data_IF_542133633773
#
_entry.id   IF_542133633773
#
_cell.length_a   1.000
_cell.length_b   1.000
_cell.length_c   1.000
_cell.angle_alpha   90.00
_cell.angle_beta   90.00
_cell.angle_gamma   90.00
#
_symmetry.space_group_name_H-M   'P 1'
#
loop_
_entity.id
_entity.type
_entity.pdbx_description
1 polymer ?
#
# COMPACT_ATOMS: atom_id res chain seq x y z
N UNK A 1 58.46 7.06 -11.38
CA UNK A 1 57.04 8.05 -12.31
C UNK A 1 56.07 7.37 -11.38
N UNK A 2 55.50 7.41 -10.22
CA UNK A 2 54.83 8.70 -9.62
C UNK A 2 53.39 8.79 -10.44
N UNK A 3 52.63 8.47 -9.65
CA UNK A 3 51.78 8.35 -8.34
C UNK A 3 51.09 7.43 -8.13
N UNK A 4 50.90 6.75 -6.74
CA UNK A 4 50.66 7.25 -5.27
C UNK A 4 48.91 8.15 -5.87
N UNK A 5 48.08 7.49 -4.71
CA UNK A 5 46.48 8.00 -4.82
C UNK A 5 45.65 7.33 -4.22
N UNK A 6 45.84 6.90 -3.12
CA UNK A 6 44.64 6.64 -2.37
C UNK A 6 43.39 7.16 -1.71
N UNK A 7 42.45 7.14 -1.51
CA UNK A 7 41.23 8.00 -1.01
C UNK A 7 40.61 6.83 -0.05
N UNK A 8 39.72 7.64 0.86
CA UNK A 8 39.73 6.81 2.13
C UNK A 8 37.93 6.85 2.40
N UNK A 9 37.64 5.93 2.75
CA UNK A 9 36.01 5.42 3.37
C UNK A 9 35.52 6.48 4.74
N UNK A 10 34.65 7.43 4.38
CA UNK A 10 33.98 7.47 5.70
C UNK A 10 32.93 7.48 5.92
N UNK A 11 32.82 7.10 6.98
CA UNK A 11 32.05 6.85 8.40
C UNK A 11 31.79 7.93 9.07
N UNK A 12 30.09 8.34 9.07
CA UNK A 12 29.68 9.52 9.81
C UNK A 12 29.29 8.66 11.27
N UNK A 13 30.02 8.86 12.26
CA UNK A 13 29.73 8.01 13.80
C UNK A 13 28.86 9.21 14.60
N UNK A 14 27.72 9.55 14.88
CA UNK A 14 27.24 11.13 15.41
C UNK A 14 26.87 10.38 16.61
N UNK A 15 27.92 10.69 17.98
CA UNK A 15 27.75 10.56 19.10
C UNK A 15 27.25 11.64 20.21
N UNK A 16 25.95 10.79 20.65
CA UNK A 16 25.25 11.44 22.64
C UNK A 16 25.70 12.82 22.69
N UNK A 17 24.19 13.03 23.27
CA UNK A 17 24.17 14.12 24.81
C UNK A 17 23.15 13.94 25.28
N UNK A 18 23.08 13.52 26.61
CA UNK A 18 22.39 13.29 27.39
C UNK A 18 21.20 14.01 27.74
N UNK A 19 19.84 14.04 28.52
CA UNK A 19 19.29 14.53 29.72
C UNK A 19 18.34 13.46 30.24
N UNK A 20 18.49 13.29 31.50
CA UNK A 20 17.99 12.53 32.73
C UNK A 20 16.31 13.29 33.38
N UNK A 21 15.63 12.43 33.94
CA UNK A 21 14.52 12.81 34.41
C UNK A 21 13.58 13.02 33.22
N UNK A 22 11.95 12.36 33.35
CA UNK A 22 11.58 12.09 34.43
C UNK A 22 10.42 11.22 34.64
N UNK A 23 9.67 10.67 35.77
CA UNK A 23 8.89 9.36 35.74
C UNK A 23 7.47 10.27 35.48
N UNK A 24 6.76 9.42 34.10
CA UNK A 24 5.38 9.73 34.56
C UNK A 24 4.82 7.87 34.33
N UNK A 25 4.27 7.32 35.00
CA UNK A 25 3.26 6.48 34.81
C UNK A 25 2.07 6.95 34.20
N UNK A 26 1.39 6.71 32.55
CA UNK A 26 0.17 6.53 32.18
C UNK A 26 -0.48 5.19 32.41
N UNK A 27 -1.23 5.03 33.40
CA UNK A 27 -1.91 4.23 33.61
C UNK A 27 -2.79 4.14 32.11
N UNK A 28 -2.57 3.20 31.26
CA UNK A 28 -3.66 3.42 30.21
C UNK A 28 -4.87 1.99 31.10
N UNK A 29 -5.83 2.78 31.50
CA UNK A 29 -7.00 2.62 31.65
C UNK A 29 -7.56 1.68 30.55
N UNK A 30 -8.50 -0.11 31.26
CA UNK A 30 -9.13 -0.27 30.16
C UNK A 30 -10.50 0.88 30.40
N UNK A 31 -10.22 1.40 29.17
CA UNK A 31 -11.82 2.42 28.75
C UNK A 31 -11.94 1.74 27.50
N UNK A 32 -13.10 0.73 27.55
CA UNK A 32 -13.97 0.65 26.63
C UNK A 32 -14.64 1.42 26.04
N UNK A 33 -14.17 2.76 25.33
CA UNK A 33 -14.32 3.56 24.65
C UNK A 33 -15.19 3.07 23.69
N UNK A 34 -16.50 2.80 23.25
CA UNK A 34 -17.46 2.28 22.30
C UNK A 34 -16.89 3.83 21.13
N UNK A 35 -15.62 3.61 20.45
CA UNK A 35 -15.48 4.11 19.37
C UNK A 35 -16.86 4.39 18.29
N UNK A 36 -17.53 5.44 18.11
CA UNK A 36 -18.37 6.25 17.52
C UNK A 36 -18.19 5.77 16.03
N UNK A 37 -18.12 4.21 15.32
CA UNK A 37 -17.36 4.17 13.57
C UNK A 37 -18.14 4.54 12.85
N UNK A 38 -18.80 5.55 12.94
CA UNK A 38 -19.42 6.45 12.09
C UNK A 38 -18.36 7.16 11.00
N UNK A 39 -17.52 6.57 10.07
CA UNK A 39 -16.75 6.90 9.07
C UNK A 39 -15.58 6.53 8.95
N UNK A 40 -14.76 5.38 9.89
CA UNK A 40 -13.83 4.91 9.22
C UNK A 40 -13.95 3.14 9.60
N UNK A 41 -13.50 3.11 7.90
CA UNK A 41 -13.79 1.84 7.18
C UNK A 41 -11.75 1.50 7.41
N UNK A 42 -11.81 0.13 8.02
CA UNK A 42 -10.26 -0.38 8.07
C UNK A 42 -10.82 -2.20 7.13
N UNK A 43 -10.20 -2.26 6.37
CA UNK A 43 -10.84 -3.71 5.75
C UNK A 43 -9.52 -4.14 4.89
N UNK A 44 -9.53 -5.39 5.32
CA UNK A 44 -8.14 -6.33 4.35
C UNK A 44 -9.09 -6.99 2.72
N UNK A 45 -8.30 -6.99 1.85
CA UNK A 45 -8.96 -7.57 1.07
C UNK A 45 -7.94 -8.68 0.45
N UNK A 46 -8.39 -9.82 -0.26
CA UNK A 46 -7.38 -10.94 -0.85
C UNK A 46 -8.38 -11.44 -2.55
N UNK A 47 -7.58 -11.36 -3.29
CA UNK A 47 -7.75 -11.33 -4.82
C UNK A 47 -6.49 -12.78 -5.13
N UNK A 48 -6.93 -13.92 -5.79
CA UNK A 48 -6.09 -14.78 -6.36
C UNK A 48 -6.63 -15.19 -7.87
N UNK A 49 -5.50 -15.11 -8.23
CA UNK A 49 -5.59 -15.79 -9.76
C UNK A 49 -4.61 -16.85 -10.06
N UNK A 50 -4.41 -17.15 -11.61
CA UNK A 50 -3.33 -17.92 -12.09
C UNK A 50 -4.48 -19.41 -11.62
N UNK A 51 -3.86 -20.52 -12.91
CA UNK A 51 -4.60 -21.82 -12.66
C UNK A 51 -4.19 -22.32 -11.36
N UNK A 52 -4.09 -22.22 -10.73
CA UNK A 52 -3.71 -22.74 -9.12
C UNK A 52 -4.16 -21.77 -7.96
N UNK A 53 -4.49 -20.49 -8.31
CA UNK A 53 -4.55 -19.93 -7.48
C UNK A 53 -3.85 -19.24 -6.97
N UNK A 54 -2.28 -19.42 -7.40
CA UNK A 54 -0.67 -19.12 -7.20
C UNK A 54 -0.60 -17.92 -6.95
N UNK A 55 -0.90 -16.60 -7.66
CA UNK A 55 -0.95 -15.69 -7.80
C UNK A 55 -1.59 -14.62 -7.00
N UNK A 56 -1.36 -13.96 -5.92
CA UNK A 56 -2.34 -13.27 -4.71
C UNK A 56 -1.94 -11.54 -4.91
N UNK A 57 -3.27 -11.39 -4.86
CA UNK A 57 -3.14 -9.44 -4.53
C UNK A 57 -3.83 -9.36 -3.22
N UNK A 58 -3.06 -8.65 -2.55
CA UNK A 58 -3.48 -7.73 -1.07
C UNK A 58 -3.86 -6.40 -1.05
N UNK A 59 -4.68 -6.14 -0.71
CA UNK A 59 -5.19 -4.50 -0.53
C UNK A 59 -5.82 -4.14 0.87
N UNK A 60 -5.05 -3.42 1.42
CA UNK A 60 -5.31 -3.19 3.23
C UNK A 60 -6.03 -1.65 2.58
N UNK A 61 -7.48 -1.11 2.69
CA UNK A 61 -7.79 0.40 2.48
C UNK A 61 -8.30 0.46 3.73
N UNK A 62 -7.91 1.66 4.50
CA UNK A 62 -8.51 2.83 5.88
C UNK A 62 -9.33 3.84 4.75
N UNK A 63 -10.59 4.01 5.17
CA UNK A 63 -11.04 5.15 4.69
C UNK A 63 -11.48 6.04 5.72
N UNK A 64 -10.96 7.21 5.73
CA UNK A 64 -11.63 7.89 6.74
C UNK A 64 -12.16 8.92 5.91
N UNK A 65 -13.87 9.39 6.58
CA UNK A 65 -14.36 10.66 5.42
C UNK A 65 -14.06 10.13 4.23
N UNK A 66 -13.53 10.92 3.03
CA UNK A 66 -13.21 10.90 2.05
C UNK A 66 -11.89 10.38 1.46
N UNK A 67 -11.43 10.62 2.67
CA UNK A 67 -9.80 10.29 2.34
C UNK A 67 -9.49 8.67 2.15
N UNK A 68 -8.61 8.39 1.52
CA UNK A 68 -8.54 6.73 0.93
C UNK A 68 -7.21 6.75 1.71
N UNK A 69 -6.13 6.05 2.28
CA UNK A 69 -4.94 5.40 2.49
C UNK A 69 -4.68 3.81 2.67
N UNK A 70 -3.62 3.54 2.29
CA UNK A 70 -3.58 1.93 2.89
C UNK A 70 -2.26 1.24 1.78
N UNK A 71 -2.29 0.22 1.75
CA UNK A 71 -1.26 -0.82 1.18
C UNK A 71 -2.05 -2.38 0.18
N UNK A 72 -0.96 -2.01 -0.51
CA UNK A 72 -1.44 -2.95 -2.05
C UNK A 72 -0.31 -3.45 -2.46
N UNK A 73 -0.40 -4.84 -2.21
CA UNK A 73 0.77 -5.95 -2.45
C UNK A 73 0.06 -6.83 -3.51
N UNK A 74 1.26 -6.59 -4.90
CA UNK A 74 1.01 -7.81 -5.84
C UNK A 74 1.76 -9.05 -5.56
N UNK A 75 1.43 -9.98 -5.49
CA UNK A 75 2.42 -11.35 -4.67
C UNK A 75 2.34 -12.91 -6.25
N UNK A 76 2.73 -12.44 -7.88
CA UNK A 76 3.10 -13.33 -8.45
C UNK A 76 3.95 -14.32 -7.45
N UNK A 77 3.83 -15.43 -8.27
CA UNK A 77 4.16 -16.97 -7.70
C UNK A 77 5.59 -17.13 -9.12
N UNK A 78 5.77 -16.55 -9.83
CA UNK A 78 6.96 -16.85 -10.89
C UNK A 78 7.71 -15.49 -11.07
N UNK A 79 7.73 -13.90 -10.84
CA UNK A 79 7.68 -13.06 -10.85
C UNK A 79 8.10 -12.42 -9.54
N UNK A 80 8.68 -10.76 -9.66
CA UNK A 80 9.11 -9.97 -8.55
C UNK A 80 8.07 -9.71 -8.09
N UNK A 81 7.72 -9.52 -6.48
CA UNK A 81 6.45 -8.87 -6.35
C UNK A 81 6.91 -7.30 -6.57
N UNK A 82 5.46 -6.51 -6.11
CA UNK A 82 5.78 -5.31 -5.98
C UNK A 82 4.82 -5.35 -4.57
N UNK A 83 4.90 -4.47 -4.28
CA UNK A 83 4.70 -3.41 -2.61
C UNK A 83 4.68 -2.41 -2.26
N UNK A 84 3.44 -1.67 -1.91
CA UNK A 84 3.44 -0.33 -2.03
C UNK A 84 2.19 0.64 -1.69
N UNK A 85 2.36 1.69 -0.83
CA UNK A 85 1.31 2.98 -0.52
C UNK A 85 0.04 2.77 -1.15
N UNK A 86 -1.02 2.89 -1.15
CA UNK A 86 -2.31 3.45 -1.89
C UNK A 86 -2.60 5.01 -1.10
N UNK A 87 -2.60 5.86 -1.33
CA UNK A 87 -3.24 7.25 -1.43
C UNK A 87 -4.30 8.13 -2.53
N UNK A 88 -4.91 8.08 -1.83
CA UNK A 88 -6.73 8.70 -3.01
C UNK A 88 -7.67 8.97 -2.25
N UNK A 89 -8.59 9.22 -2.52
CA UNK A 89 -10.34 9.63 -2.28
C UNK A 89 -11.19 8.76 -2.97
N UNK A 90 -12.21 9.19 -1.93
CA UNK A 90 -13.41 8.52 -1.87
C UNK A 90 -14.54 9.28 -2.78
N UNK A 91 -15.53 8.94 -3.53
CA UNK A 91 -16.60 9.53 -3.79
C UNK A 91 -17.81 8.48 -3.97
N UNK A 92 -19.08 8.19 -3.11
CA UNK A 92 -19.51 7.11 -3.16
C UNK A 92 -18.92 6.12 -3.27
N UNK A 93 -19.10 4.86 -3.62
CA UNK A 93 -18.33 3.86 -3.87
C UNK A 93 -17.18 3.70 -4.50
N UNK A 94 -16.89 4.76 -5.22
CA UNK A 94 -15.85 4.97 -6.15
C UNK A 94 -14.46 5.66 -5.33
N UNK A 95 -13.71 4.58 -5.38
CA UNK A 95 -11.85 5.27 -4.98
C UNK A 95 -11.32 5.19 -5.73
N UNK A 96 -10.58 6.59 -6.16
CA UNK A 96 -9.36 6.94 -6.96
C UNK A 96 -8.42 7.04 -6.34
N UNK A 97 -7.27 6.41 -6.42
CA UNK A 97 -6.09 6.30 -5.75
C UNK A 97 -4.27 6.08 -6.23
N UNK A 98 -3.58 6.23 -5.95
CA UNK A 98 -1.87 6.47 -6.52
C UNK A 98 -1.85 5.56 -5.96
N UNK A 99 -1.57 4.17 -6.72
CA UNK A 99 -0.34 2.71 -5.60
C UNK A 99 0.84 3.17 -6.16
N UNK A 100 2.21 3.41 -5.34
CA UNK A 100 3.28 3.71 -5.28
C UNK A 100 3.84 2.75 -4.72
N UNK A 101 4.83 1.90 -5.49
CA UNK A 101 5.22 0.85 -5.32
C UNK A 101 6.65 0.74 -5.61
N UNK A 102 7.48 -0.42 -5.14
CA UNK A 102 8.93 -0.62 -5.41
C UNK A 102 9.07 -1.82 -6.10
N UNK A 103 9.90 -1.92 -7.13
CA UNK A 103 10.17 -3.19 -7.92
C UNK A 103 11.76 -3.23 -8.48
N UNK A 104 12.33 -4.54 -8.04
CA UNK A 104 13.85 -4.65 -7.92
C UNK A 104 14.89 -3.19 -7.69
N UNK A 105 13.85 -2.29 -6.31
CA UNK A 105 14.93 -1.40 -5.90
C UNK A 105 14.44 -0.44 -6.73
N UNK A 106 13.96 -0.64 -7.67
CA UNK A 106 13.05 1.10 -8.31
C UNK A 106 11.57 1.38 -7.86
N UNK A 107 11.16 2.53 -7.44
CA UNK A 107 10.16 2.96 -7.26
C UNK A 107 9.57 3.58 -8.32
N UNK A 108 8.07 3.14 -8.69
CA UNK A 108 6.89 3.86 -9.46
C UNK A 108 5.91 4.01 -9.13
N UNK A 109 4.43 4.57 -10.12
CA UNK A 109 3.11 4.38 -9.54
C UNK A 109 2.50 4.38 -10.46
N UNK A 110 1.50 3.99 -9.75
CA UNK A 110 0.33 3.40 -11.34
C UNK A 110 -1.66 4.24 -10.45
N UNK A 111 -2.12 4.74 -11.30
CA UNK A 111 -3.39 4.52 -10.81
C UNK A 111 -4.14 4.05 -10.70
N UNK A 112 -5.32 3.95 -9.79
CA UNK A 112 -6.11 2.48 -9.66
C UNK A 112 -7.15 2.71 -9.15
N UNK A 113 -8.62 2.37 -9.92
CA UNK A 113 -9.97 2.46 -9.23
C UNK A 113 -10.62 1.27 -8.99
N UNK A 114 -10.95 1.61 -7.17
CA UNK A 114 -12.07 0.50 -7.25
C UNK A 114 -13.25 1.08 -6.95
N UNK A 115 -14.66 -0.04 -6.76
CA UNK A 115 -15.77 -0.13 -6.15
C UNK A 115 -15.60 -0.18 -5.00
N UNK A 116 -16.14 0.30 -4.08
CA UNK A 116 -16.13 -0.58 -2.68
C UNK A 116 -17.09 -0.56 -1.86
N UNK A 117 -18.33 -1.45 -1.76
CA UNK A 117 -19.67 -1.89 -1.60
C UNK A 117 -19.89 -3.02 -0.63
N UNK A 118 -19.94 -2.58 0.88
CA UNK A 118 -20.18 -3.47 2.10
C UNK A 118 -18.76 -4.11 1.85
N UNK A 119 -19.05 -5.26 2.16
CA UNK A 119 -17.67 -6.38 2.15
C UNK A 119 -17.13 -6.70 0.92
N UNK A 120 -17.38 -5.92 -0.04
CA UNK A 120 -16.69 -6.03 -1.69
C UNK A 120 -15.57 -5.32 -1.39
N UNK A 121 -14.81 -5.40 -2.59
CA UNK A 121 -13.71 -4.60 -3.23
C UNK A 121 -13.64 -5.15 -4.66
N UNK A 122 -14.09 -4.81 -6.04
CA UNK A 122 -13.60 -4.66 -6.50
C UNK A 122 -12.73 -3.50 -7.41
N UNK A 123 -11.78 -3.95 -8.28
CA UNK A 123 -10.97 -3.24 -9.31
C UNK A 123 -10.77 -3.05 -10.66
N UNK A 124 -10.68 -1.80 -11.21
CA UNK A 124 -10.51 -1.93 -12.89
C UNK A 124 -9.58 -2.55 -13.07
N UNK A 125 -9.67 -3.39 -14.10
CA UNK A 125 -8.09 -4.07 -14.70
C UNK A 125 -7.23 -3.06 -14.86
N UNK A 126 -6.17 -4.06 -15.27
CA UNK A 126 -4.89 -3.37 -15.74
C UNK A 126 -4.57 -3.42 -17.32
N UNK A 127 -4.23 -2.98 -18.26
CA UNK A 127 -3.92 -2.67 -19.37
C UNK A 127 -2.46 -2.49 -19.77
N UNK A 128 -1.92 -2.80 -21.07
CA UNK A 128 -0.58 -2.38 -21.44
C UNK A 128 -1.00 -1.15 -22.17
N UNK A 129 -0.11 0.26 -22.15
CA UNK A 129 -0.43 0.84 -22.94
C UNK A 129 0.63 0.61 -23.97
N UNK A 130 0.13 0.70 -25.18
CA UNK A 130 1.34 0.18 -26.74
C UNK A 130 2.10 1.31 -27.18
N UNK A 131 1.75 2.27 -26.33
CA UNK A 131 3.00 3.51 -26.82
C UNK A 131 3.97 3.54 -25.75
N UNK A 132 3.84 3.50 -24.40
CA UNK A 132 4.53 3.41 -23.47
C UNK A 132 5.32 2.47 -23.15
N UNK A 133 4.82 1.04 -23.22
CA UNK A 133 4.90 -0.41 -22.54
C UNK A 133 4.45 -0.54 -21.10
N UNK A 134 4.07 0.84 -20.37
CA UNK A 134 3.83 0.70 -19.47
C UNK A 134 1.73 0.36 -19.04
N UNK A 135 2.00 -0.29 -17.65
CA UNK A 135 0.52 -0.65 -17.20
C UNK A 135 0.03 0.95 -17.10
N UNK A 136 -1.66 0.20 -17.19
CA UNK A 136 -2.26 1.87 -16.96
C UNK A 136 -3.35 1.06 -16.38
N UNK A 137 -4.83 1.87 -15.78
CA UNK A 137 -5.48 1.47 -15.36
C UNK A 137 -6.43 1.57 -17.02
N UNK A 138 -7.46 0.45 -17.00
CA UNK A 138 -8.54 0.34 -18.22
C UNK A 138 -9.51 1.19 -17.50
N UNK A 139 -9.67 2.06 -17.88
CA UNK A 139 -10.29 3.55 -17.67
C UNK A 139 -12.13 2.90 -18.06
N UNK A 140 -12.14 2.28 -19.44
CA UNK A 140 -12.71 2.25 -20.36
C UNK A 140 -13.83 0.66 -19.63
N UNK A 141 -13.13 0.07 -19.15
CA UNK A 141 -13.52 -1.67 -18.01
C UNK A 141 -14.28 -1.49 -17.49
N UNK A 142 -14.92 -2.59 -17.02
CA UNK A 142 -16.15 -2.33 -15.40
C UNK A 142 -14.81 -2.80 -14.21
N UNK A 143 -15.54 -3.44 -13.37
CA UNK A 143 -14.05 -3.53 -11.85
C UNK A 143 -14.75 -5.16 -12.08
N UNK A 144 -13.76 -5.86 -13.51
CA UNK A 144 -13.95 -6.81 -13.01
C UNK A 144 -12.71 -7.62 -11.98
N UNK A 145 -11.96 -7.08 -11.44
CA UNK A 145 -10.89 -8.02 -10.40
C UNK A 145 -11.43 -7.49 -9.27
N UNK A 146 -12.10 -8.56 -8.79
CA UNK A 146 -12.89 -8.89 -7.58
C UNK A 146 -11.70 -9.28 -6.41
N UNK A 147 -12.04 -8.48 -5.30
CA UNK A 147 -11.19 -9.30 -3.90
C UNK A 147 -12.40 -9.62 -2.91
N UNK A 148 -12.12 -10.85 -2.17
CA UNK A 148 -12.57 -11.41 -1.00
C UNK A 148 -12.21 -10.45 0.62
N UNK A 149 -12.89 -10.37 0.75
CA UNK A 149 -12.85 -9.48 2.63
C UNK A 149 -12.32 -10.79 2.73
N UNK A 150 -11.20 -10.54 4.07
CA UNK A 150 -10.23 -11.66 4.83
C UNK A 150 -10.03 -10.66 5.85
N UNK A 151 -9.83 -10.76 7.37
CA UNK A 151 -8.82 -10.43 8.18
C UNK A 151 -7.80 -9.92 7.92
N UNK A 152 -7.58 -8.26 8.43
CA UNK A 152 -5.81 -8.10 8.66
C UNK A 152 -5.28 -8.59 9.53
N UNK A 153 -3.74 -8.79 9.21
CA UNK A 153 -3.27 -9.53 9.79
C UNK A 153 -1.59 -8.69 9.58
#
# INVERSE_FOLDING_TARGET
MVCLGTVIFVACNSNKNGSDSDSLAIQHTNDTAAVNTNGLLDNCYLHTDGTAAQDSTKVHLIIKDNKVTGEMEWLPMEKDSRSGTLEGTREGNTIKAVWRFMQEGMADSLAVEFDVSGDKLAQKPLVVNTASGRQQTDISAGYTVTFTEVSCK
#
